data_IF_391804046305
#
_entry.id   IF_391804046305
#
_cell.length_a   1.000
_cell.length_b   1.000
_cell.length_c   1.000
_cell.angle_alpha   90.00
_cell.angle_beta   90.00
_cell.angle_gamma   90.00
#
_symmetry.space_group_name_H-M   'P 1'
#
loop_
_entity.id
_entity.type
_entity.pdbx_description
1 polymer ?
#
# COMPACT_ATOMS: atom_id res chain seq x y z
N UNK A 1 -9.21 -2.62 23.65
CA UNK A 1 -7.67 -2.55 24.56
C UNK A 1 -6.65 -2.33 22.97
N UNK A 2 -7.18 -1.01 22.26
CA UNK A 2 -6.13 -0.65 21.39
C UNK A 2 -4.57 -0.39 21.84
N UNK A 3 -4.69 0.27 22.97
CA UNK A 3 -4.09 1.30 22.63
C UNK A 3 -2.28 0.70 23.40
N UNK A 4 -1.96 -0.29 23.40
CA UNK A 4 -1.07 -1.14 23.75
C UNK A 4 -0.12 -1.65 22.31
N UNK A 5 -0.82 -2.28 21.47
CA UNK A 5 -0.05 -2.64 20.28
C UNK A 5 0.41 -1.46 19.51
N UNK A 6 -0.61 -0.57 19.57
CA UNK A 6 -0.34 0.87 18.61
C UNK A 6 0.94 1.72 18.91
N UNK A 7 0.59 2.01 20.27
CA UNK A 7 2.01 2.44 21.09
C UNK A 7 2.96 1.38 20.77
N UNK A 8 3.05 -0.10 20.83
CA UNK A 8 4.27 -0.51 20.91
C UNK A 8 5.08 -0.68 19.54
N UNK A 9 3.83 -0.79 18.36
CA UNK A 9 4.50 -0.75 16.94
C UNK A 9 5.11 0.90 16.38
N UNK A 10 5.06 1.97 16.54
CA UNK A 10 5.16 3.03 16.98
C UNK A 10 6.42 3.86 17.59
N UNK A 11 6.44 3.47 19.24
CA UNK A 11 7.37 3.19 20.09
C UNK A 11 8.50 2.19 19.73
N UNK A 12 8.50 1.22 18.89
CA UNK A 12 9.36 0.34 18.36
C UNK A 12 10.33 0.77 16.93
N UNK A 13 9.20 1.31 16.27
CA UNK A 13 9.56 2.58 15.20
C UNK A 13 10.50 3.46 15.44
N UNK A 14 10.09 4.55 16.62
CA UNK A 14 11.11 5.56 16.62
C UNK A 14 12.46 5.32 17.37
N UNK A 15 12.06 4.05 18.16
CA UNK A 15 13.62 3.43 19.24
C UNK A 15 14.40 2.98 18.33
N UNK A 16 13.88 2.60 16.99
CA UNK A 16 14.88 1.81 16.16
C UNK A 16 15.48 2.81 15.37
N UNK A 17 14.51 4.13 14.65
CA UNK A 17 15.03 5.23 14.24
C UNK A 17 15.67 6.85 14.86
N UNK A 18 15.57 6.67 16.26
CA UNK A 18 15.97 7.90 16.50
C UNK A 18 17.57 8.29 16.40
N UNK A 19 17.26 9.19 15.37
CA UNK A 19 18.35 10.11 14.29
C UNK A 19 17.82 11.11 15.63
N UNK A 20 18.67 11.16 16.53
CA UNK A 20 18.47 12.58 17.18
C UNK A 20 17.67 13.63 17.53
N UNK A 21 16.81 13.62 16.12
CA UNK A 21 16.08 14.85 16.03
C UNK A 21 14.75 14.58 16.45
N UNK A 22 14.27 13.96 16.37
CA UNK A 22 12.53 13.39 16.75
C UNK A 22 12.46 12.77 18.09
N UNK A 23 11.56 13.44 18.94
CA UNK A 23 11.12 13.09 20.16
C UNK A 23 9.63 12.89 19.78
N UNK A 24 9.26 11.32 20.67
CA UNK A 24 7.89 11.08 20.38
C UNK A 24 7.36 11.93 21.62
N UNK A 25 6.22 12.43 21.35
CA UNK A 25 5.43 12.86 22.48
C UNK A 25 4.17 12.02 22.54
N UNK A 26 3.56 12.30 23.88
CA UNK A 26 2.00 11.88 24.03
C UNK A 26 1.43 12.35 23.33
N UNK A 27 1.21 13.76 22.54
CA UNK A 27 0.11 14.25 21.30
C UNK A 27 0.60 13.52 20.25
N UNK A 28 1.90 12.91 19.89
CA UNK A 28 1.65 12.02 18.40
C UNK A 28 0.74 10.60 18.52
N UNK A 29 0.79 10.09 19.46
CA UNK A 29 -0.10 8.63 19.76
C UNK A 29 -1.61 9.28 20.04
N UNK A 30 -1.98 10.44 20.81
CA UNK A 30 -3.25 10.61 20.76
C UNK A 30 -3.76 11.11 19.34
N UNK A 31 -3.20 12.02 18.37
CA UNK A 31 -3.30 11.92 17.04
C UNK A 31 -3.67 10.93 16.21
N UNK A 32 -2.47 9.56 16.67
CA UNK A 32 -2.50 8.62 15.93
C UNK A 32 -3.82 7.51 15.96
N UNK A 33 -4.32 7.89 17.35
CA UNK A 33 -5.09 7.23 17.93
C UNK A 33 -6.71 7.75 16.91
N UNK A 34 -6.60 9.00 16.73
CA UNK A 34 -7.71 9.52 16.27
C UNK A 34 -7.83 9.60 14.83
N UNK A 35 -6.34 9.36 14.00
CA UNK A 35 -6.79 8.84 13.09
C UNK A 35 -7.54 8.08 12.41
N UNK A 36 -6.70 6.92 13.26
CA UNK A 36 -6.93 5.22 13.02
C UNK A 36 -8.76 5.04 13.51
N UNK A 37 -9.19 5.93 14.25
CA UNK A 37 -10.67 5.71 14.48
C UNK A 37 -11.09 6.36 13.57
N UNK A 38 -11.05 7.87 13.06
CA UNK A 38 -11.36 8.41 11.75
C UNK A 38 -11.24 7.41 10.57
N UNK A 39 -10.07 6.36 10.29
CA UNK A 39 -10.23 5.44 9.32
C UNK A 39 -11.36 4.46 9.22
N UNK A 40 -11.34 3.71 10.67
CA UNK A 40 -12.36 3.09 10.97
C UNK A 40 -13.95 3.71 10.29
N UNK A 41 -14.10 4.55 11.00
CA UNK A 41 -15.30 5.20 10.96
C UNK A 41 -15.53 5.67 8.89
N UNK A 42 -14.58 6.11 8.16
CA UNK A 42 -15.24 6.29 6.70
C UNK A 42 -15.25 5.22 6.16
N UNK A 43 -14.93 4.01 6.93
CA UNK A 43 -15.28 2.66 6.60
C UNK A 43 -16.36 2.05 7.05
N UNK A 44 -16.97 3.02 7.88
CA UNK A 44 -18.04 2.85 8.77
C UNK A 44 -18.38 1.53 9.54
N UNK A 45 -16.96 1.29 10.16
CA UNK A 45 -16.48 0.24 11.09
C UNK A 45 -16.31 0.66 12.52
N UNK A 46 -16.97 -0.01 13.01
CA UNK A 46 -16.87 0.70 15.02
C UNK A 46 -16.11 0.50 15.65
N UNK A 47 -15.04 -0.64 15.71
CA UNK A 47 -13.58 -1.16 15.28
C UNK A 47 -12.79 -1.13 14.35
N UNK A 48 -11.44 -0.75 15.09
CA UNK A 48 -10.07 -0.10 14.12
C UNK A 48 -9.37 -1.58 13.98
N UNK A 49 -8.74 -1.61 12.87
CA UNK A 49 -7.96 -2.68 12.46
C UNK A 49 -6.32 -2.40 11.97
N UNK A 50 -5.61 -3.41 11.92
CA UNK A 50 -3.92 -2.92 12.00
C UNK A 50 -4.27 -2.17 10.76
N UNK A 51 -4.97 -2.36 9.87
CA UNK A 51 -5.00 -2.02 8.53
C UNK A 51 -5.13 -0.24 8.74
N UNK A 52 -6.08 0.25 9.71
CA UNK A 52 -6.37 1.83 10.28
C UNK A 52 -4.89 2.41 10.55
N UNK A 53 -3.88 1.52 11.84
CA UNK A 53 -3.32 2.16 12.39
C UNK A 53 -2.01 2.31 11.40
N UNK A 54 -1.74 1.27 10.62
CA UNK A 54 -0.61 1.78 9.23
C UNK A 54 -1.15 2.67 8.42
N UNK A 55 -2.12 2.93 8.68
CA UNK A 55 -2.88 4.06 7.45
C UNK A 55 -2.69 5.56 8.43
N UNK A 56 -2.87 5.44 9.77
CA UNK A 56 -2.60 6.43 10.84
C UNK A 56 -0.98 7.05 10.59
N UNK A 57 -0.12 5.43 11.13
CA UNK A 57 1.22 5.53 11.16
C UNK A 57 1.70 7.09 9.76
N UNK A 58 1.31 5.75 8.33
CA UNK A 58 1.63 6.82 7.29
C UNK A 58 1.45 8.12 6.85
N UNK A 59 0.26 8.58 7.92
CA UNK A 59 0.05 10.11 8.11
C UNK A 59 0.69 11.12 8.48
N UNK A 60 0.87 10.52 9.75
CA UNK A 60 1.66 11.19 10.53
C UNK A 60 3.00 11.13 10.03
N UNK A 61 3.68 10.35 9.46
CA UNK A 61 5.40 10.20 8.94
C UNK A 61 5.16 11.31 7.60
N UNK A 62 4.59 10.86 7.07
CA UNK A 62 4.14 12.07 5.94
C UNK A 62 4.47 13.60 6.16
N UNK A 63 3.25 13.89 7.20
CA UNK A 63 3.81 15.38 7.69
C UNK A 63 4.72 15.78 8.19
N UNK A 64 5.58 14.42 9.46
CA UNK A 64 6.43 14.67 10.21
C UNK A 64 8.22 14.95 9.03
N UNK A 65 7.93 14.57 8.16
CA UNK A 65 8.60 14.33 6.86
C UNK A 65 8.92 15.47 5.98
N UNK A 66 7.87 15.94 5.68
CA UNK A 66 7.94 17.26 5.13
C UNK A 66 8.28 18.61 5.56
N UNK A 67 8.22 17.90 7.28
CA UNK A 67 8.76 19.43 8.02
C UNK A 67 10.30 19.70 8.33
N UNK A 68 10.62 18.75 7.93
CA UNK A 68 12.23 18.20 7.96
C UNK A 68 12.98 19.18 7.07
N UNK A 69 14.69 19.40 7.23
CA UNK A 69 15.16 20.24 6.18
C UNK A 69 15.45 18.69 5.15
N UNK A 70 15.88 19.67 3.66
CA UNK A 70 15.98 18.40 2.93
C UNK A 70 17.09 16.80 3.07
N UNK A 71 17.90 17.50 3.59
CA UNK A 71 18.89 15.97 4.26
C UNK A 71 18.17 14.93 4.73
N UNK A 72 17.78 15.60 5.57
CA UNK A 72 17.26 15.02 6.53
C UNK A 72 15.78 13.81 6.11
N UNK A 73 14.81 14.95 5.01
CA UNK A 73 13.99 14.42 4.28
C UNK A 73 14.20 13.18 3.57
N UNK A 74 15.24 13.36 2.69
CA UNK A 74 16.03 12.49 1.86
C UNK A 74 16.28 10.98 2.85
N UNK A 75 16.88 11.24 3.74
CA UNK A 75 17.27 10.61 4.54
C UNK A 75 15.71 9.43 5.58
N UNK A 76 15.11 10.05 5.46
CA UNK A 76 13.82 9.53 6.44
C UNK A 76 12.89 8.75 5.58
N UNK A 77 13.05 9.35 4.03
CA UNK A 77 12.21 8.77 3.11
C UNK A 77 12.93 7.19 2.82
N UNK A 78 14.13 7.20 2.57
CA UNK A 78 14.63 5.95 2.43
C UNK A 78 14.58 5.23 3.30
N UNK A 79 14.95 5.55 4.74
CA UNK A 79 14.40 4.72 6.19
C UNK A 79 13.12 4.10 6.36
N UNK A 80 12.24 5.22 5.94
CA UNK A 80 10.84 4.71 6.19
C UNK A 80 9.99 4.65 4.76
N UNK A 81 10.69 3.79 3.52
CA UNK A 81 9.93 3.83 2.28
C UNK A 81 9.01 2.36 2.52
N UNK A 82 9.25 1.53 3.20
CA UNK A 82 8.14 0.21 3.52
C UNK A 82 7.08 0.87 4.04
N UNK A 83 7.05 1.97 5.37
CA UNK A 83 6.23 2.44 5.73
C UNK A 83 5.20 3.73 4.72
N UNK A 84 5.39 4.38 4.24
CA UNK A 84 5.14 5.73 3.01
C UNK A 84 4.42 4.34 1.93
N UNK A 85 5.65 3.83 1.37
CA UNK A 85 4.62 2.80 -0.04
C UNK A 85 3.78 1.91 0.78
N UNK A 86 3.62 1.41 1.81
CA UNK A 86 2.10 0.40 1.86
C UNK A 86 0.55 1.10 1.72
N UNK A 87 0.51 -0.22 0.45
CA UNK A 87 -0.67 0.67 -0.08
C UNK A 87 -1.10 1.58 -1.48
N UNK A 88 0.19 2.03 -1.31
CA UNK A 88 0.57 2.89 -2.90
C UNK A 88 -0.31 2.30 -3.76
N UNK A 89 -0.79 2.73 -4.97
CA UNK A 89 -1.67 2.28 -5.90
C UNK A 89 -1.55 1.05 -7.19
N UNK A 90 -0.94 0.20 -6.08
CA UNK A 90 -0.07 -0.80 -7.27
C UNK A 90 -1.00 -1.32 -8.27
N UNK A 91 -2.51 -1.26 -7.71
CA UNK A 91 -3.76 -1.48 -8.63
C UNK A 91 -3.88 -0.64 -9.89
N UNK A 92 -3.58 0.80 -10.03
CA UNK A 92 -4.12 1.54 -11.02
C UNK A 92 -2.83 1.21 -11.93
N UNK A 93 -1.22 0.91 -11.41
CA UNK A 93 -0.32 0.24 -12.28
C UNK A 93 -0.48 -0.85 -13.29
N UNK A 94 -0.70 -1.85 -12.08
CA UNK A 94 -1.30 -2.96 -12.37
C UNK A 94 -2.78 -3.15 -13.51
N UNK A 95 -3.83 -2.52 -13.39
CA UNK A 95 -4.70 -2.15 -14.50
C UNK A 95 -4.27 -1.03 -15.89
N UNK A 96 -3.39 -0.53 -15.63
CA UNK A 96 -2.82 0.04 -16.74
C UNK A 96 -2.03 -0.72 -17.32
N UNK A 97 -1.06 -1.67 -17.17
CA UNK A 97 -0.08 -2.56 -18.05
C UNK A 97 -1.44 -3.74 -18.09
N UNK A 98 -2.29 -3.97 -17.45
CA UNK A 98 -3.20 -4.99 -18.52
C UNK A 98 -4.32 -4.10 -19.50
N UNK A 99 -4.54 -3.08 -19.24
CA UNK A 99 -5.12 -1.80 -20.39
C UNK A 99 -3.91 -1.98 -22.05
N UNK A 100 -2.68 -2.03 -21.19
CA UNK A 100 -1.73 -1.77 -22.25
C UNK A 100 -1.44 -3.12 -22.97
N UNK A 101 -1.69 -4.35 -22.49
CA UNK A 101 -1.51 -6.11 -22.46
C UNK A 101 -2.96 -5.97 -23.88
N UNK A 102 -4.24 -5.18 -23.22
CA UNK A 102 -5.12 -5.90 -24.04
C UNK A 102 -5.61 -5.17 -24.97
N UNK A 103 -4.59 -4.05 -25.24
CA UNK A 103 -4.98 -2.94 -26.29
C UNK A 103 -3.68 -3.73 -27.49
N UNK A 104 -2.41 -3.76 -27.48
CA UNK A 104 -1.52 -4.93 -28.05
C UNK A 104 -1.64 -5.70 -28.67
N UNK A 105 -3.06 -6.70 -27.93
CA UNK A 105 -3.73 -7.99 -28.23
C UNK A 105 -4.55 -8.03 -29.58
N UNK A 106 -5.68 -6.36 -28.87
CA UNK A 106 -6.98 -6.12 -29.73
C UNK A 106 -6.42 -5.47 -30.94
N UNK A 107 -4.61 -5.23 -30.91
CA UNK A 107 -4.18 -4.58 -32.29
C UNK A 107 -3.69 -5.62 -33.11
N UNK A 108 -3.25 -6.83 -32.39
CA UNK A 108 -2.94 -8.23 -33.32
C UNK A 108 -4.01 -8.63 -34.10
N UNK A 109 -5.11 -8.99 -33.60
CA UNK A 109 -5.75 -9.67 -33.81
C UNK A 109 -6.75 -9.08 -35.29
N UNK A 110 -6.93 -7.68 -35.03
CA UNK A 110 -8.01 -6.88 -35.83
C UNK A 110 -7.00 -6.73 -36.86
N UNK A 111 -5.56 -6.97 -36.82
CA UNK A 111 -4.55 -7.32 -38.25
C UNK A 111 -4.71 -8.57 -38.67
N UNK A 112 -5.08 -9.82 -37.99
CA UNK A 112 -5.24 -10.40 -38.93
C UNK A 112 -6.49 -11.04 -39.11
N UNK A 113 -7.94 -10.62 -38.62
CA UNK A 113 -8.89 -10.64 -39.07
C UNK A 113 -9.38 -9.38 -39.07
N UNK A 114 -9.89 -8.99 -40.47
CA UNK A 114 -10.34 -7.88 -41.24
C UNK A 114 -11.75 -7.80 -40.65
N UNK A 115 -12.45 -7.71 -39.93
CA UNK A 115 -13.89 -6.94 -39.91
C UNK A 115 -14.84 -7.69 -38.96
N UNK A 116 -14.25 -9.13 -37.98
CA UNK A 116 -15.40 -9.49 -37.68
C UNK A 116 -15.34 -9.01 -35.86
N UNK A 117 -16.35 -9.28 -35.42
CA UNK A 117 -16.32 -8.19 -33.66
C UNK A 117 -15.66 -9.33 -32.89
N UNK A 118 -14.54 -9.04 -32.30
CA UNK A 118 -14.19 -9.82 -31.19
C UNK A 118 -14.47 -9.55 -29.88
N UNK A 119 -15.42 -10.45 -29.68
CA UNK A 119 -15.94 -10.37 -28.19
C UNK A 119 -15.30 -10.99 -26.91
N UNK A 120 -14.19 -11.60 -27.18
CA UNK A 120 -13.45 -12.39 -26.41
C UNK A 120 -11.65 -11.88 -26.68
N UNK A 121 -10.83 -11.42 -25.78
CA UNK A 121 -9.66 -11.60 -25.41
C UNK A 121 -8.91 -11.94 -24.92
N UNK A 122 -8.15 -13.21 -25.26
CA UNK A 122 -7.21 -14.16 -24.60
C UNK A 122 -5.64 -13.03 -24.64
N UNK A 123 -5.33 -13.08 -23.30
CA UNK A 123 -3.84 -12.69 -22.72
C UNK A 123 -3.17 -13.90 -21.73
N UNK A 124 -2.28 -14.33 -22.05
CA UNK A 124 -1.25 -15.19 -21.21
C UNK A 124 -1.16 -14.53 -19.89
N UNK A 125 -1.17 -15.45 -18.68
CA UNK A 125 -0.78 -15.08 -17.29
C UNK A 125 0.85 -14.75 -17.42
N UNK A 126 1.68 -15.07 -18.39
CA UNK A 126 2.92 -15.36 -18.38
C UNK A 126 3.33 -14.09 -18.45
N UNK A 127 2.97 -13.68 -19.38
CA UNK A 127 3.09 -11.86 -20.23
C UNK A 127 2.90 -10.81 -19.18
N UNK A 128 2.11 -10.91 -18.57
CA UNK A 128 1.56 -9.95 -17.67
C UNK A 128 2.10 -10.26 -16.74
N UNK A 129 2.45 -11.23 -15.59
CA UNK A 129 3.78 -11.39 -14.87
C UNK A 129 4.52 -11.14 -15.15
N UNK A 130 5.39 -10.97 -16.09
CA UNK A 130 6.93 -10.55 -16.73
C UNK A 130 6.77 -9.32 -16.82
N UNK A 131 5.89 -8.70 -17.43
CA UNK A 131 5.95 -6.93 -17.50
C UNK A 131 5.30 -6.09 -16.03
N UNK A 132 5.06 -7.19 -15.04
CA UNK A 132 4.52 -6.60 -13.77
C UNK A 132 5.90 -6.72 -13.00
N UNK A 133 6.91 -8.12 -13.18
CA UNK A 133 8.06 -8.29 -12.53
C UNK A 133 8.86 -7.46 -12.75
N UNK A 134 9.38 -7.00 -14.52
CA UNK A 134 10.25 -5.60 -14.84
C UNK A 134 10.13 -4.84 -14.08
N UNK A 135 8.63 -4.33 -13.37
CA UNK A 135 8.80 -2.88 -12.75
C UNK A 135 8.81 -3.37 -11.65
N UNK A 136 8.33 -3.55 -11.10
CA UNK A 136 7.93 -4.00 -9.40
C UNK A 136 9.27 -4.84 -9.37
N UNK A 137 10.41 -4.11 -8.40
CA UNK A 137 11.36 -4.42 -7.81
C UNK A 137 11.04 -5.98 -6.39
N UNK A 138 9.90 -6.10 -6.22
CA UNK A 138 9.35 -6.76 -5.08
C UNK A 138 7.94 -7.95 -5.48
N UNK A 139 8.46 -9.11 -5.02
CA UNK A 139 7.42 -10.09 -5.74
C UNK A 139 5.86 -9.89 -5.03
N UNK A 140 5.00 -9.86 -6.02
CA UNK A 140 3.25 -10.06 -6.30
C UNK A 140 3.00 -11.06 -5.06
N UNK A 141 3.62 -11.56 -4.79
CA UNK A 141 3.25 -12.93 -4.22
C UNK A 141 2.62 -12.99 -2.59
N UNK A 142 2.41 -12.00 -2.21
CA UNK A 142 1.98 -11.50 -0.67
C UNK A 142 0.33 -10.68 -0.79
N UNK A 143 -0.28 -10.97 -2.22
CA UNK A 143 -1.39 -10.08 -1.53
C UNK A 143 -2.89 -11.01 -1.74
N UNK A 144 -2.14 -11.79 -2.07
CA UNK A 144 -4.02 -13.18 -2.27
C UNK A 144 -3.83 -13.93 -1.01
N UNK A 145 -3.59 -14.10 -0.01
CA UNK A 145 -3.09 -14.93 1.07
C UNK A 145 -3.86 -14.12 2.26
N UNK A 146 -3.84 -13.24 2.50
CA UNK A 146 -4.10 -12.80 3.98
C UNK A 146 -5.60 -12.71 4.03
N UNK A 147 -6.66 -13.07 2.98
CA UNK A 147 -7.56 -12.94 3.20
C UNK A 147 -9.17 -14.27 3.47
N UNK A 148 -7.99 -15.39 3.38
CA UNK A 148 -8.48 -16.71 3.50
C UNK A 148 -8.49 -17.58 4.51
N UNK A 149 -8.99 -17.32 5.85
CA UNK A 149 -8.64 -17.54 7.37
C UNK A 149 -9.30 -16.86 8.42
N UNK A 150 -10.71 -16.78 8.05
CA UNK A 150 -11.75 -16.97 9.12
C UNK A 150 -12.61 -18.17 9.18
N UNK A 151 -11.47 -18.95 9.95
CA UNK A 151 -12.77 -20.04 10.62
C UNK A 151 -13.28 -19.21 11.78
N UNK A 152 -15.08 -19.16 11.30
CA UNK A 152 -16.13 -19.16 11.92
C UNK A 152 -16.43 -20.22 11.78
N UNK A 153 -16.45 -21.62 13.48
CA UNK A 153 -17.22 -21.98 13.96
C UNK A 153 -18.65 -21.55 14.03
N UNK A 154 -19.67 -22.05 13.90
CA UNK A 154 -20.98 -21.98 14.22
C UNK A 154 -21.32 -21.93 15.63
#
# INVERSE_FOLDING_TARGET
LISQTVLRKYIMYARENATGSVAITVRHVESLIRLAEAHAKMHLRSYVCDEDVDVAVRVILESFISTQKASIMRQMRRNFDRHLNFNRDHNELLLYLLKQLVKDQLHYERARHADEALTTVAVAESDFIEKVSFLFRFPLKTRFASCVEMNFTA
#
